data_IF_422840031608
#
_entry.id   IF_422840031608
#
_cell.length_a   1.000
_cell.length_b   1.000
_cell.length_c   1.000
_cell.angle_alpha   90.00
_cell.angle_beta   90.00
_cell.angle_gamma   90.00
#
_symmetry.space_group_name_H-M   'P 1'
#
loop_
_entity.id
_entity.type
_entity.pdbx_description
1 polymer ?
#
# COMPACT_ATOMS: atom_id res chain seq x y z
N UNK A 1 -36.13 -22.70 -0.51
CA UNK A 1 -35.30 -21.67 -1.56
C UNK A 1 -35.82 -20.60 -2.36
N UNK A 2 -35.26 -19.72 -2.60
CA UNK A 2 -36.57 -18.69 -3.68
C UNK A 2 -36.85 -19.06 -4.93
N UNK A 3 -37.54 -18.72 -6.16
CA UNK A 3 -37.85 -19.15 -7.10
C UNK A 3 -37.17 -17.75 -7.70
N UNK A 4 -36.62 -18.14 -8.91
CA UNK A 4 -36.03 -16.75 -9.73
C UNK A 4 -36.89 -16.53 -10.93
N UNK A 5 -37.67 -15.41 -10.73
CA UNK A 5 -38.80 -14.93 -11.10
C UNK A 5 -38.41 -13.78 -12.73
N UNK A 6 -37.45 -12.96 -12.11
CA UNK A 6 -37.39 -11.72 -12.61
C UNK A 6 -36.71 -12.14 -13.98
N UNK A 7 -36.93 -11.24 -15.18
CA UNK A 7 -36.19 -11.17 -16.29
C UNK A 7 -35.15 -9.69 -16.66
N UNK A 8 -34.28 -9.64 -17.59
CA UNK A 8 -33.84 -8.86 -17.62
C UNK A 8 -33.18 -9.32 -19.33
N UNK A 9 -33.52 -8.12 -20.05
CA UNK A 9 -33.03 -7.76 -21.71
C UNK A 9 -31.56 -7.25 -21.62
N UNK A 10 -30.73 -7.59 -22.33
CA UNK A 10 -29.04 -6.80 -22.56
C UNK A 10 -29.24 -6.77 -23.94
N UNK A 11 -29.16 -5.80 -24.67
CA UNK A 11 -28.78 -5.69 -25.87
C UNK A 11 -27.13 -5.78 -25.97
N UNK A 12 -26.47 -6.61 -27.04
CA UNK A 12 -25.06 -6.59 -27.11
C UNK A 12 -25.06 -6.75 -28.90
N UNK A 13 -23.58 -6.14 -29.19
CA UNK A 13 -22.85 -6.57 -30.51
C UNK A 13 -22.34 -7.96 -30.80
N UNK A 14 -22.13 -8.25 -32.11
CA UNK A 14 -21.83 -10.06 -32.06
C UNK A 14 -20.93 -9.72 -31.33
N UNK A 15 -20.11 -9.40 -31.03
CA UNK A 15 -18.29 -9.31 -30.87
C UNK A 15 -18.77 -9.60 -28.71
N UNK A 16 -19.47 -8.85 -28.63
CA UNK A 16 -20.00 -8.43 -26.81
C UNK A 16 -20.54 -10.26 -26.84
N UNK A 17 -21.53 -10.82 -27.53
CA UNK A 17 -22.25 -12.05 -27.69
C UNK A 17 -20.97 -13.16 -27.38
N UNK A 18 -20.53 -12.99 -28.27
CA UNK A 18 -19.41 -14.20 -28.03
C UNK A 18 -18.01 -14.13 -27.39
N UNK A 19 -17.62 -13.01 -26.91
CA UNK A 19 -17.35 -13.06 -25.45
C UNK A 19 -18.01 -13.15 -24.31
N UNK A 20 -18.80 -12.96 -24.43
CA UNK A 20 -19.28 -13.80 -23.09
C UNK A 20 -19.71 -15.26 -23.41
N UNK A 21 -19.98 -15.95 -24.21
CA UNK A 21 -19.63 -17.03 -24.49
C UNK A 21 -18.61 -17.90 -24.35
N UNK A 22 -17.96 -17.09 -24.95
CA UNK A 22 -16.28 -17.93 -24.24
C UNK A 22 -16.18 -17.69 -23.03
N UNK A 23 -16.37 -16.67 -22.44
CA UNK A 23 -15.62 -16.67 -20.81
C UNK A 23 -16.90 -17.36 -20.01
N UNK A 24 -18.18 -17.72 -20.27
CA UNK A 24 -19.22 -18.54 -19.66
C UNK A 24 -18.87 -19.94 -19.78
N UNK A 25 -18.20 -20.52 -20.38
CA UNK A 25 -17.98 -21.63 -20.72
C UNK A 25 -17.65 -22.85 -19.18
N UNK A 26 -16.69 -21.93 -18.44
CA UNK A 26 -16.58 -22.69 -17.34
C UNK A 26 -17.80 -22.92 -16.48
N UNK A 27 -18.84 -21.68 -16.58
CA UNK A 27 -20.21 -21.72 -15.70
C UNK A 27 -21.00 -22.51 -16.21
N UNK A 28 -22.12 -23.27 -15.03
CA UNK A 28 -23.25 -23.76 -15.64
C UNK A 28 -24.32 -23.47 -17.15
N UNK A 29 -24.21 -21.98 -16.82
CA UNK A 29 -24.75 -21.23 -17.83
C UNK A 29 -24.36 -19.42 -18.29
N UNK A 30 -24.56 -19.16 -19.07
CA UNK A 30 -24.31 -17.26 -19.24
C UNK A 30 -24.93 -16.39 -17.66
N UNK A 31 -26.49 -17.11 -17.73
CA UNK A 31 -26.82 -16.45 -16.78
C UNK A 31 -26.06 -16.82 -15.09
N UNK A 32 -25.58 -17.83 -15.15
CA UNK A 32 -24.60 -18.38 -14.38
C UNK A 32 -23.88 -17.24 -14.07
N UNK A 33 -22.81 -17.38 -14.97
CA UNK A 33 -21.87 -16.63 -15.62
C UNK A 33 -21.96 -14.95 -15.12
N UNK A 34 -23.32 -14.26 -15.43
CA UNK A 34 -23.57 -12.78 -15.26
C UNK A 34 -23.71 -12.99 -14.24
N UNK A 35 -24.40 -14.09 -12.77
CA UNK A 35 -24.38 -13.65 -11.32
C UNK A 35 -23.69 -13.84 -10.36
N UNK A 36 -22.37 -14.24 -10.73
CA UNK A 36 -21.36 -14.42 -10.52
C UNK A 36 -20.25 -13.54 -10.14
N UNK A 37 -20.67 -12.75 -11.46
CA UNK A 37 -19.75 -11.39 -12.28
C UNK A 37 -20.38 -10.39 -11.26
N UNK A 38 -21.56 -10.65 -11.36
CA UNK A 38 -22.40 -9.67 -10.51
C UNK A 38 -21.62 -9.75 -8.80
N UNK A 39 -21.95 -10.85 -8.34
CA UNK A 39 -21.34 -10.91 -7.01
C UNK A 39 -19.75 -10.45 -7.16
N UNK A 40 -19.11 -10.98 -7.90
CA UNK A 40 -17.61 -10.19 -8.05
C UNK A 40 -17.51 -9.30 -8.30
N UNK A 41 -18.31 -8.38 -8.67
CA UNK A 41 -17.73 -6.72 -9.59
C UNK A 41 -18.92 -6.12 -8.42
N UNK A 42 -19.86 -6.62 -7.67
CA UNK A 42 -20.75 -5.76 -6.73
C UNK A 42 -19.43 -6.03 -5.27
N UNK A 43 -18.58 -6.34 -5.52
CA UNK A 43 -17.69 -6.30 -4.42
C UNK A 43 -16.95 -5.30 -4.38
N UNK A 44 -17.31 -4.36 -3.99
CA UNK A 44 -16.76 -2.68 -3.74
C UNK A 44 -15.45 -3.25 -2.90
N UNK A 45 -15.55 -4.14 -1.40
CA UNK A 45 -14.60 -4.91 -1.34
C UNK A 45 -13.21 -5.15 -1.79
N UNK A 46 -13.25 -5.56 -3.25
CA UNK A 46 -12.01 -6.45 -4.09
C UNK A 46 -11.28 -5.12 -4.40
N UNK A 47 -11.96 -4.09 -5.05
CA UNK A 47 -12.06 -2.54 -5.52
C UNK A 47 -10.98 -1.82 -4.19
N UNK A 48 -11.73 -1.80 -3.40
CA UNK A 48 -11.17 -1.20 -1.93
C UNK A 48 -10.20 -2.02 -1.04
N UNK A 49 -9.79 -3.07 -1.15
CA UNK A 49 -8.73 -4.14 -1.33
C UNK A 49 -7.92 -3.69 -2.17
N UNK A 50 -8.06 -3.77 -3.14
CA UNK A 50 -6.67 -3.12 -4.38
C UNK A 50 -6.17 -2.04 -4.05
N UNK A 51 -7.03 -0.75 -3.80
CA UNK A 51 -7.03 0.71 -3.41
C UNK A 51 -6.26 0.59 -2.31
N UNK A 52 -6.52 -0.20 -1.01
CA UNK A 52 -6.00 -0.68 0.18
C UNK A 52 -4.01 -1.08 -0.02
N UNK A 53 -4.24 -1.93 -1.17
CA UNK A 53 -2.91 -2.54 -1.20
C UNK A 53 -2.09 -1.64 -1.82
N UNK A 54 -2.73 -0.27 -2.72
CA UNK A 54 -1.97 0.47 -3.64
C UNK A 54 -1.24 1.83 -2.93
N UNK A 55 -2.37 1.88 -1.85
CA UNK A 55 -2.20 3.10 -0.76
C UNK A 55 -0.72 2.16 -0.15
N UNK A 56 -0.79 1.20 0.87
CA UNK A 56 0.47 0.60 1.28
C UNK A 56 1.67 0.64 0.67
N UNK A 57 1.41 0.38 -0.56
CA UNK A 57 2.82 -0.11 -1.33
C UNK A 57 3.55 1.27 -1.67
N UNK A 58 2.68 2.33 -2.33
CA UNK A 58 2.96 3.75 -2.16
C UNK A 58 3.79 4.35 -0.96
N UNK A 59 3.08 3.90 0.09
CA UNK A 59 3.54 4.44 1.87
C UNK A 59 5.21 3.63 2.12
N UNK A 60 5.10 2.57 1.68
CA UNK A 60 5.99 1.46 1.71
C UNK A 60 7.34 2.30 0.89
N UNK A 61 7.09 2.53 -0.45
CA UNK A 61 8.17 3.50 -1.01
C UNK A 61 9.02 4.70 -0.53
N UNK A 62 8.07 5.72 0.10
CA UNK A 62 7.87 6.57 0.39
C UNK A 62 8.89 6.47 1.91
N UNK A 63 8.88 5.66 2.52
CA UNK A 63 9.41 5.14 3.91
C UNK A 63 10.91 4.78 3.42
N UNK A 64 10.88 3.95 2.47
CA UNK A 64 12.44 3.19 2.33
C UNK A 64 13.53 4.65 1.28
N UNK A 65 12.49 5.59 0.90
CA UNK A 65 13.36 6.58 0.36
C UNK A 65 13.96 7.77 1.29
N UNK A 66 12.92 7.86 2.67
CA UNK A 66 13.31 8.53 3.60
C UNK A 66 14.06 8.03 4.92
N UNK A 67 13.38 7.16 4.95
CA UNK A 67 14.88 5.91 5.85
C UNK A 67 16.11 6.15 4.85
N UNK A 68 16.33 5.82 3.86
CA UNK A 68 17.56 5.63 2.73
C UNK A 68 18.17 6.75 2.97
N UNK A 69 17.67 7.97 2.89
CA UNK A 69 18.46 9.32 3.05
C UNK A 69 18.94 9.56 3.97
N UNK A 70 17.93 9.73 5.54
CA UNK A 70 18.66 9.86 6.97
C UNK A 70 19.48 8.93 7.18
N UNK A 71 19.19 7.43 7.26
CA UNK A 71 20.69 6.48 6.97
C UNK A 71 21.78 6.52 6.55
N UNK A 72 21.37 7.32 5.43
CA UNK A 72 22.45 7.80 4.54
C UNK A 72 23.37 9.06 5.35
N UNK A 73 22.84 9.76 5.42
CA UNK A 73 23.40 10.77 6.76
C UNK A 73 23.78 10.71 7.64
N UNK A 74 23.11 9.85 8.42
CA UNK A 74 24.13 9.20 9.72
C UNK A 74 25.28 8.54 9.77
N UNK A 75 25.04 7.44 8.28
CA UNK A 75 26.51 6.92 8.17
C UNK A 75 27.42 7.72 7.80
N UNK A 76 27.06 8.73 6.77
CA UNK A 76 28.48 9.62 7.19
C UNK A 76 28.95 10.41 7.53
N UNK A 77 27.86 10.23 8.87
CA UNK A 77 28.53 11.75 10.37
C UNK A 77 29.22 9.94 11.05
N UNK A 78 28.87 9.25 11.35
CA UNK A 78 29.59 8.10 11.71
C UNK A 78 30.57 7.87 11.35
N UNK A 79 31.11 7.63 10.29
CA UNK A 79 31.73 7.16 9.78
C UNK A 79 33.31 8.35 10.00
N UNK A 80 33.07 9.74 9.62
CA UNK A 80 34.08 10.88 9.62
C UNK A 80 33.42 10.99 11.21
N UNK A 81 32.66 10.59 12.21
CA UNK A 81 33.07 10.42 13.82
C UNK A 81 34.59 9.61 14.04
N UNK A 82 34.06 8.11 13.40
CA UNK A 82 35.35 7.54 13.66
C UNK A 82 36.55 7.70 13.13
N UNK A 83 37.06 8.34 11.62
CA UNK A 83 38.18 8.81 11.48
C UNK A 83 38.56 9.64 11.95
N UNK A 84 38.10 10.70 12.71
CA UNK A 84 38.08 11.79 13.72
C UNK A 84 38.48 10.77 14.66
N UNK A 85 38.18 10.06 15.75
CA UNK A 85 38.06 9.15 16.81
C UNK A 85 39.78 8.36 16.85
N UNK A 86 39.55 7.97 15.62
CA UNK A 86 41.38 6.85 15.31
C UNK A 86 42.22 8.19 15.27
N UNK A 87 42.17 9.46 14.87
CA UNK A 87 43.22 10.12 14.72
C UNK A 87 43.43 10.82 15.86
N UNK A 88 42.69 10.70 16.80
CA UNK A 88 42.88 11.46 18.31
C UNK A 88 42.43 13.01 18.01
N UNK A 89 41.05 13.08 16.89
CA UNK A 89 40.37 14.92 16.53
C UNK A 89 39.21 14.88 16.98
N UNK A 90 38.62 14.03 17.42
CA UNK A 90 37.08 14.05 17.69
C UNK A 90 36.96 15.06 18.82
N UNK A 91 36.24 15.98 18.05
CA UNK A 91 35.86 17.42 19.17
C UNK A 91 34.09 16.83 19.48
N UNK A 92 34.10 17.74 20.86
CA UNK A 92 33.12 17.58 21.61
C UNK A 92 32.14 18.48 20.50
N UNK A 93 32.59 19.63 20.21
CA UNK A 93 31.86 19.95 18.80
C UNK A 93 30.82 19.59 17.61
N UNK A 94 32.15 18.43 17.30
CA UNK A 94 31.64 17.52 15.84
C UNK A 94 29.97 16.61 16.69
N UNK A 95 30.57 16.40 17.96
CA UNK A 95 29.35 15.21 18.52
C UNK A 95 27.76 16.05 18.64
N UNK A 96 28.17 17.11 19.57
CA UNK A 96 26.84 18.35 19.58
C UNK A 96 26.52 18.71 18.59
N UNK A 97 27.26 19.28 17.48
CA UNK A 97 26.39 20.05 16.49
C UNK A 97 25.75 18.71 14.95
N UNK A 98 26.95 17.80 14.60
CA UNK A 98 27.29 17.01 13.63
C UNK A 98 26.10 15.44 13.59
N UNK A 99 26.74 14.81 15.45
CA UNK A 99 26.40 13.56 15.27
C UNK A 99 24.94 13.38 16.26
N UNK A 100 24.93 14.27 17.26
CA UNK A 100 23.65 13.79 17.75
C UNK A 100 22.44 14.41 16.77
N UNK A 101 22.68 15.39 16.12
CA UNK A 101 21.58 16.33 15.24
C UNK A 101 21.38 15.72 13.92
N UNK A 102 22.21 14.41 13.74
CA UNK A 102 22.00 13.67 12.74
C UNK A 102 21.16 12.47 13.39
N UNK A 103 21.16 11.97 14.64
CA UNK A 103 20.64 10.67 15.15
C UNK A 103 19.15 11.07 15.25
N UNK A 104 18.79 12.56 15.71
CA UNK A 104 17.66 13.16 16.19
C UNK A 104 16.82 13.26 15.21
N UNK A 105 17.78 13.62 13.71
CA UNK A 105 17.35 13.66 12.77
C UNK A 105 16.57 12.25 12.27
N UNK A 106 17.13 11.04 12.32
CA UNK A 106 16.85 10.00 11.96
C UNK A 106 15.84 9.47 12.62
N UNK A 107 15.46 9.99 14.46
CA UNK A 107 14.62 9.60 14.85
C UNK A 107 13.32 10.14 15.20
N UNK A 108 13.09 11.42 14.29
CA UNK A 108 12.07 11.96 14.02
C UNK A 108 11.52 11.56 13.11
N UNK A 109 12.50 11.32 11.54
CA UNK A 109 11.98 10.62 10.54
C UNK A 109 11.25 8.91 10.80
N UNK A 110 11.91 8.33 12.20
CA UNK A 110 11.47 6.74 12.53
C UNK A 110 9.82 7.45 13.36
N UNK A 111 9.45 8.35 14.35
CA UNK A 111 8.55 8.85 14.49
C UNK A 111 7.29 8.62 13.35
N UNK A 112 7.94 9.91 12.55
CA UNK A 112 6.69 10.46 11.43
C UNK A 112 6.37 9.31 10.86
N UNK A 113 7.36 8.14 10.54
CA UNK A 113 7.21 7.00 9.77
C UNK A 113 5.75 6.23 10.05
N UNK A 114 6.37 5.76 11.89
CA UNK A 114 5.26 5.59 12.31
C UNK A 114 3.90 5.74 12.95
N UNK A 115 3.66 6.91 13.18
CA UNK A 115 2.31 7.96 12.91
C UNK A 115 1.80 7.49 11.44
N UNK A 116 2.45 7.87 10.60
CA UNK A 116 1.41 8.16 9.38
C UNK A 116 1.19 6.24 8.81
N UNK A 117 2.14 5.47 9.33
CA UNK A 117 1.55 4.33 8.85
C UNK A 117 0.40 3.42 9.82
N UNK A 118 0.44 4.51 11.05
CA UNK A 118 -0.95 3.89 12.28
C UNK A 118 -2.05 4.66 11.28
N UNK A 119 -1.54 5.57 10.94
CA UNK A 119 -3.24 6.24 10.01
C UNK A 119 -3.54 5.51 8.92
N UNK A 120 -2.95 5.50 8.13
CA UNK A 120 -3.25 4.68 6.15
C UNK A 120 -3.75 3.01 7.49
N UNK A 121 -3.34 2.54 8.17
CA UNK A 121 -3.57 1.15 8.79
C UNK A 121 -4.97 1.65 8.86
N UNK A 122 -5.27 2.71 9.95
CA UNK A 122 -6.23 3.13 10.84
C UNK A 122 -7.79 3.14 9.72
N UNK A 123 -7.32 3.91 8.74
CA UNK A 123 -8.12 4.30 7.42
C UNK A 123 -8.69 2.60 6.55
N UNK A 124 -7.71 2.04 6.40
CA UNK A 124 -8.05 0.48 5.53
C UNK A 124 -8.58 -0.13 6.63
N UNK A 125 -8.33 -0.43 7.93
CA UNK A 125 -9.22 -1.07 8.81
C UNK A 125 -10.67 -0.46 8.64
N UNK A 126 -10.73 0.80 9.03
CA UNK A 126 -12.11 1.31 8.09
C UNK A 126 -13.32 1.14 6.94
N UNK A 127 -11.90 1.31 6.20
CA UNK A 127 -12.60 1.08 4.37
C UNK A 127 -13.19 -0.19 4.70
N UNK A 128 -12.24 -1.36 5.27
CA UNK A 128 -12.06 -2.30 4.57
C UNK A 128 -13.39 -3.66 5.51
N UNK A 129 -13.94 -2.98 7.18
CA UNK A 129 -14.48 -3.72 7.70
C UNK A 129 -15.39 -2.99 7.92
N UNK A 130 -15.76 -1.99 7.72
CA UNK A 130 -17.78 -1.14 7.50
C UNK A 130 -17.74 -2.05 6.10
N UNK A 131 -17.47 -2.35 5.45
CA UNK A 131 -18.04 -2.66 3.93
C UNK A 131 -18.39 -4.13 4.16
N UNK A 132 -17.89 -4.65 4.79
CA UNK A 132 -18.11 -6.22 5.17
C UNK A 132 -19.29 -6.75 5.94
#
# INVERSE_FOLDING_TARGET
MEKRTNRIEILFTDTELERLKVRSKEFRSISSYIRAALVEFSDKDAKDRMQAVEEMASLCRRFKDELGWAGGNLNQAMKRANELSVAGLLSETYYKEVLIPSIDGLKKTMDKIIAEHSDVVSKIIRSVLKNG
#
